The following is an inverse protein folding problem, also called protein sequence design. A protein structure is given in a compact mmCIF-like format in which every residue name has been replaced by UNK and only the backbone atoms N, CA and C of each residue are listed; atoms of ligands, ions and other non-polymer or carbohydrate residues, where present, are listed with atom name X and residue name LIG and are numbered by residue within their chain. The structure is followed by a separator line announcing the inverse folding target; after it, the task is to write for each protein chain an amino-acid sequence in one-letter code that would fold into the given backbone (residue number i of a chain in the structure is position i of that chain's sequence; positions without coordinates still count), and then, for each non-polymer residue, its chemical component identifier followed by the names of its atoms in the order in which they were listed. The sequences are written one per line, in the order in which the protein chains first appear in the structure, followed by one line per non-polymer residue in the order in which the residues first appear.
data_IF_868719066260
#
_entry.id   IF_868719066260
#
_cell.length_a   1.000
_cell.length_b   1.000
_cell.length_c   1.000
_cell.angle_alpha   90.00
_cell.angle_beta   90.00
_cell.angle_gamma   90.00
#
_symmetry.space_group_name_H-M   'P 1'
#
loop_
_entity.id
_entity.type
_entity.pdbx_description
1 polymer ?
#
# COMPACT_ATOMS: atom_id res chain seq x y z
N UNK A 1 28.57 -36.76 -74.96
CA UNK A 1 27.70 -35.95 -74.69
C UNK A 1 26.83 -36.17 -73.47
N UNK A 2 26.94 -36.44 -72.16
CA UNK A 2 27.26 -35.53 -71.34
C UNK A 2 26.07 -35.56 -70.56
N UNK A 3 25.64 -36.80 -69.36
CA UNK A 3 24.77 -36.36 -68.25
C UNK A 3 25.75 -37.12 -67.01
N UNK A 4 25.96 -35.93 -66.21
CA UNK A 4 25.91 -35.10 -65.33
C UNK A 4 25.41 -36.21 -63.90
N UNK A 5 26.20 -36.48 -62.72
CA UNK A 5 26.10 -36.55 -61.58
C UNK A 5 25.35 -36.05 -61.19
N UNK A 6 24.27 -36.27 -59.82
CA UNK A 6 23.58 -35.40 -58.93
C UNK A 6 23.27 -35.89 -57.77
N UNK A 7 24.70 -35.72 -56.87
CA UNK A 7 24.48 -36.53 -55.26
C UNK A 7 24.16 -35.25 -54.55
N UNK A 8 22.55 -35.69 -54.19
CA UNK A 8 22.29 -34.70 -52.66
C UNK A 8 22.76 -34.85 -51.74
N UNK A 9 23.24 -33.05 -51.22
CA UNK A 9 23.86 -33.39 -49.85
C UNK A 9 22.50 -33.06 -49.08
N UNK A 10 22.50 -34.00 -48.91
CA UNK A 10 21.45 -33.36 -47.03
C UNK A 10 22.35 -32.27 -46.03
N UNK A 11 21.67 -31.70 -46.12
CA UNK A 11 22.30 -30.52 -45.36
C UNK A 11 21.41 -30.45 -43.47
N UNK A 12 22.46 -31.21 -42.43
CA UNK A 12 21.97 -31.08 -41.02
C UNK A 12 21.78 -29.93 -40.62
N UNK A 13 20.95 -29.01 -40.66
CA UNK A 13 20.99 -27.92 -40.01
C UNK A 13 20.51 -27.77 -38.49
N UNK A 14 21.59 -28.25 -37.86
CA UNK A 14 21.46 -28.11 -36.15
C UNK A 14 21.01 -26.46 -35.83
N UNK A 15 19.61 -26.41 -35.29
CA UNK A 15 19.17 -25.24 -34.86
C UNK A 15 19.77 -25.25 -33.74
N UNK A 16 20.97 -24.49 -33.22
CA UNK A 16 21.24 -23.91 -31.84
C UNK A 16 20.30 -23.10 -31.11
N UNK A 17 19.46 -23.69 -30.09
CA UNK A 17 18.19 -23.23 -29.77
C UNK A 17 19.00 -22.46 -28.39
N UNK A 18 19.54 -20.86 -28.42
CA UNK A 18 20.17 -20.53 -27.45
C UNK A 18 19.12 -19.92 -26.60
N UNK A 19 19.16 -20.59 -25.49
CA UNK A 19 18.30 -20.23 -24.74
C UNK A 19 18.85 -19.04 -23.49
N UNK A 20 18.66 -17.69 -23.88
CA UNK A 20 19.00 -16.83 -22.95
C UNK A 20 18.26 -16.77 -21.48
N UNK A 21 18.52 -17.27 -20.98
CA UNK A 21 18.59 -16.95 -19.16
C UNK A 21 17.97 -15.95 -18.66
N UNK A 22 16.98 -15.25 -17.95
CA UNK A 22 16.65 -13.91 -17.30
C UNK A 22 17.74 -13.87 -16.36
N UNK A 23 18.25 -12.73 -16.62
CA UNK A 23 19.92 -12.34 -16.06
C UNK A 23 18.51 -11.87 -14.38
N UNK A 24 18.68 -12.31 -13.25
CA UNK A 24 18.05 -12.01 -12.02
C UNK A 24 18.44 -10.82 -11.97
N UNK A 25 17.54 -9.89 -12.00
CA UNK A 25 17.96 -8.55 -11.98
C UNK A 25 17.98 -8.40 -10.20
N UNK A 26 19.19 -7.63 -9.86
CA UNK A 26 19.43 -7.28 -8.34
C UNK A 26 18.27 -6.31 -8.37
N UNK A 27 17.58 -6.64 -6.49
CA UNK A 27 16.25 -5.80 -5.99
C UNK A 27 16.67 -4.49 -6.00
N UNK A 28 16.60 -3.80 -7.12
CA UNK A 28 16.23 -2.18 -7.55
C UNK A 28 15.66 -1.90 -6.28
N UNK A 29 16.15 -0.86 -5.23
CA UNK A 29 15.19 -0.31 -4.38
C UNK A 29 14.13 0.43 -4.44
N UNK A 30 12.89 0.02 -4.11
CA UNK A 30 11.46 0.48 -4.07
C UNK A 30 11.21 1.73 -4.90
N UNK A 31 11.29 2.06 -6.16
CA UNK A 31 10.85 3.62 -6.79
C UNK A 31 9.66 4.22 -5.84
N UNK A 32 9.71 5.19 -5.48
CA UNK A 32 8.87 6.22 -4.66
C UNK A 32 7.52 5.61 -5.88
N UNK A 33 6.09 5.31 -5.58
CA UNK A 33 4.87 4.99 -6.27
C UNK A 33 3.89 6.69 -6.18
N UNK A 34 4.16 7.17 -7.54
CA UNK A 34 3.43 7.97 -7.26
C UNK A 34 1.75 7.48 -7.64
N UNK A 35 0.74 7.92 -6.68
CA UNK A 35 -0.73 7.38 -7.23
C UNK A 35 -1.12 8.66 -7.23
N UNK A 36 -2.60 8.67 -8.15
CA UNK A 36 -2.66 10.27 -8.45
C UNK A 36 -4.52 9.96 -8.09
N UNK A 37 -4.87 11.13 -7.26
CA UNK A 37 -6.62 11.43 -7.40
C UNK A 37 -6.74 11.00 -5.93
N UNK A 38 -6.12 10.46 -5.32
CA UNK A 38 -6.20 9.62 -3.79
C UNK A 38 -7.51 11.16 -2.85
N UNK A 39 -8.68 10.48 -2.73
CA UNK A 39 -9.29 10.97 -1.88
C UNK A 39 -8.71 11.07 0.03
N UNK A 40 -8.75 12.13 0.05
CA UNK A 40 -8.14 12.57 1.65
C UNK A 40 -9.37 13.29 2.21
N UNK A 41 -9.54 13.13 4.15
CA UNK A 41 -10.52 13.34 4.89
C UNK A 41 -9.19 13.82 5.58
N UNK A 42 -9.60 14.54 6.87
CA UNK A 42 -9.24 15.22 8.10
C UNK A 42 -10.34 14.66 9.41
N UNK A 43 -9.16 13.91 10.47
CA UNK A 43 -9.96 13.79 11.85
C UNK A 43 -9.31 14.41 12.96
N UNK A 44 -9.85 14.72 14.09
CA UNK A 44 -8.97 15.26 15.17
C UNK A 44 -9.11 14.39 16.17
N UNK A 45 -8.61 14.37 17.71
CA UNK A 45 -8.60 13.48 18.87
C UNK A 45 -9.78 13.97 19.61
N UNK A 46 -10.21 15.40 19.41
CA UNK A 46 -10.85 16.42 19.73
C UNK A 46 -12.56 16.21 19.25
N UNK A 47 -12.60 15.54 18.46
CA UNK A 47 -13.96 14.76 18.19
C UNK A 47 -14.54 13.64 19.50
N UNK A 48 -16.02 14.21 19.60
CA UNK A 48 -16.58 13.14 20.57
C UNK A 48 -16.64 11.70 20.39
N UNK A 49 -16.04 11.08 19.23
CA UNK A 49 -15.94 9.94 19.19
C UNK A 49 -14.49 9.83 19.67
N UNK A 50 -13.96 10.24 19.89
CA UNK A 50 -12.38 9.93 19.69
C UNK A 50 -11.81 9.60 21.49
N UNK A 51 -12.58 10.48 22.36
CA UNK A 51 -12.37 10.98 23.67
C UNK A 51 -12.13 9.60 24.13
N UNK A 52 -12.59 8.18 24.42
CA UNK A 52 -12.44 6.74 24.82
C UNK A 52 -10.81 7.00 24.22
N UNK A 53 -10.47 6.97 23.73
CA UNK A 53 -9.23 6.50 23.16
C UNK A 53 -7.50 7.83 23.06
N UNK A 54 -8.20 8.71 23.56
CA UNK A 54 -7.03 9.58 23.58
C UNK A 54 -6.32 10.08 22.64
N UNK A 55 -5.13 10.36 22.86
CA UNK A 55 -3.86 10.55 21.57
C UNK A 55 -2.85 9.12 21.20
N UNK A 56 -3.31 8.08 21.34
CA UNK A 56 -2.97 6.99 20.64
C UNK A 56 -3.61 6.27 19.61
N UNK A 57 -3.37 6.33 18.87
CA UNK A 57 -2.97 5.60 17.48
C UNK A 57 -3.36 4.01 17.30
N UNK A 58 -4.13 3.00 16.60
CA UNK A 58 -4.30 1.81 16.21
C UNK A 58 -3.12 0.68 16.71
N UNK A 59 -1.81 1.51 15.73
CA UNK A 59 -0.92 0.86 15.95
C UNK A 59 0.31 1.15 17.73
N UNK A 60 -1.07 1.88 18.58
CA UNK A 60 0.05 1.70 19.77
C UNK A 60 0.72 3.11 19.94
N UNK A 61 1.13 4.11 18.81
CA UNK A 61 1.89 4.70 19.20
C UNK A 61 1.00 6.32 19.90
N UNK A 62 1.88 7.56 19.75
CA UNK A 62 1.30 8.79 19.96
C UNK A 62 0.60 9.33 18.52
N UNK A 63 -0.54 10.31 18.55
CA UNK A 63 -0.54 10.78 17.06
C UNK A 63 0.52 12.05 16.74
N UNK A 64 1.38 12.45 15.95
CA UNK A 64 1.80 13.22 15.29
C UNK A 64 1.31 14.10 14.00
N UNK A 65 2.13 15.23 14.61
CA UNK A 65 1.99 16.70 14.05
C UNK A 65 2.93 17.10 13.72
N UNK A 66 3.88 16.81 12.78
CA UNK A 66 5.59 17.92 13.08
C UNK A 66 5.89 17.42 11.41
N UNK A 67 7.62 16.95 10.95
CA UNK A 67 7.72 16.97 9.59
C UNK A 67 7.17 15.22 9.58
N UNK A 68 6.86 14.38 10.19
CA UNK A 68 6.20 13.00 10.43
C UNK A 68 4.70 13.44 10.81
N UNK A 69 3.52 12.97 10.01
CA UNK A 69 2.07 12.99 10.76
C UNK A 69 1.68 12.17 10.28
N UNK A 70 0.32 11.96 11.73
CA UNK A 70 -0.23 10.29 11.56
C UNK A 70 -1.07 10.69 10.40
N UNK A 71 -1.64 9.22 9.79
CA UNK A 71 -2.66 8.70 9.06
C UNK A 71 -3.43 7.64 9.18
N UNK A 72 -4.83 8.10 9.61
CA UNK A 72 -6.04 6.94 9.25
C UNK A 72 -6.31 6.47 7.76
N UNK A 73 -6.33 5.04 7.94
CA UNK A 73 -6.56 4.20 6.30
C UNK A 73 -7.27 2.73 6.56
N UNK A 74 -7.52 2.31 5.82
CA UNK A 74 -7.80 0.98 5.41
C UNK A 74 -6.28 0.09 5.37
N UNK A 75 -6.21 -0.81 6.37
CA UNK A 75 -4.91 -1.59 6.55
C UNK A 75 -4.70 -2.54 5.27
N UNK A 76 -5.90 -3.10 4.65
CA UNK A 76 -5.66 -3.78 3.91
C UNK A 76 -5.66 -3.32 2.20
N UNK A 77 -5.44 -1.92 2.21
CA UNK A 77 -4.92 -1.15 1.01
C UNK A 77 -3.71 -0.85 1.10
N UNK A 78 -3.64 0.56 2.26
CA UNK A 78 -2.48 1.06 2.96
C UNK A 78 -1.84 0.40 4.70
N UNK A 79 -0.83 -0.65 4.20
CA UNK A 79 -0.93 -1.50 5.60
C UNK A 79 -0.25 -0.21 6.35
N UNK A 80 0.07 -0.68 7.87
CA UNK A 80 0.41 0.06 8.76
C UNK A 80 1.97 0.01 8.51
N UNK A 81 2.31 1.28 8.90
CA UNK A 81 3.61 1.71 8.29
C UNK A 81 4.01 2.34 7.13
N UNK A 82 2.89 2.72 6.31
CA UNK A 82 3.05 2.96 5.05
C UNK A 82 3.23 4.47 5.21
N UNK A 83 4.02 4.85 4.66
CA UNK A 83 5.00 6.38 4.76
C UNK A 83 4.79 6.89 3.03
N UNK A 84 3.96 7.89 3.25
CA UNK A 84 3.85 8.74 1.99
C UNK A 84 3.96 9.92 2.09
N UNK A 85 3.90 11.16 0.56
CA UNK A 85 4.00 12.28 0.89
C UNK A 85 2.88 12.89 0.17
N UNK A 86 1.74 14.13 0.43
CA UNK A 86 1.33 14.90 -0.60
C UNK A 86 1.76 15.66 -1.38
N UNK A 87 1.83 15.74 -2.62
CA UNK A 87 2.63 16.43 -3.60
C UNK A 87 2.19 18.03 -3.09
N UNK A 88 3.41 18.95 -3.16
CA UNK A 88 3.19 20.21 -3.11
C UNK A 88 3.89 20.92 -1.06
N UNK A 89 3.51 19.48 -0.44
CA UNK A 89 3.39 19.76 1.22
C UNK A 89 4.49 19.10 1.67
N UNK A 90 5.87 19.99 2.68
CA UNK A 90 7.21 19.58 2.85
C UNK A 90 7.18 18.65 4.15
N UNK A 91 6.05 17.73 4.52
CA UNK A 91 6.06 17.11 5.26
C UNK A 91 5.03 15.78 5.17
N UNK A 92 5.81 14.37 6.09
CA UNK A 92 5.30 13.19 5.55
C UNK A 92 4.35 12.59 6.45
N UNK A 93 3.63 11.81 5.66
CA UNK A 93 2.23 11.05 6.46
C UNK A 93 2.95 9.43 6.79
N UNK A 94 2.75 8.96 7.88
CA UNK A 94 2.66 7.89 8.43
C UNK A 94 1.24 6.99 8.58
N UNK A 95 0.98 6.07 8.15
CA UNK A 95 -0.21 5.26 8.23
C UNK A 95 -0.23 4.53 9.39
N UNK A 96 -0.44 4.86 10.75
CA UNK A 96 -0.19 4.27 12.19
C UNK A 96 -1.57 3.98 12.58
N UNK A 97 -2.95 4.86 12.32
CA UNK A 97 -4.20 4.41 12.56
C UNK A 97 -5.16 4.01 11.70
N UNK A 98 -6.09 3.67 12.10
CA UNK A 98 -7.53 3.06 11.07
C UNK A 98 -8.75 3.62 11.77
N UNK A 99 -9.61 3.47 10.61
CA UNK A 99 -11.43 3.96 11.66
C UNK A 99 -12.22 2.65 10.56
N UNK A 100 -13.35 2.48 11.16
CA UNK A 100 -14.86 1.81 10.60
C UNK A 100 -14.93 2.05 9.32
N UNK A 101 -15.05 3.82 8.93
CA UNK A 101 -15.76 4.62 8.16
C UNK A 101 -14.60 4.61 7.01
N UNK A 102 -13.45 3.98 7.16
CA UNK A 102 -12.22 4.16 6.22
C UNK A 102 -12.14 2.65 5.50
N UNK A 103 -13.09 1.75 5.88
CA UNK A 103 -12.16 0.84 5.13
C UNK A 103 -13.65 0.25 3.78
N UNK A 104 -12.95 -0.14 2.75
CA UNK A 104 -13.51 -0.57 1.31
C UNK A 104 -13.50 1.16 0.78
N UNK A 105 -13.44 2.21 1.34
CA UNK A 105 -13.77 3.48 0.25
C UNK A 105 -12.54 3.63 -0.14
N UNK A 106 -11.42 3.36 0.09
CA UNK A 106 -10.16 3.87 -0.25
C UNK A 106 -9.33 5.49 -0.38
N UNK A 107 -10.14 5.73 1.25
CA UNK A 107 -9.86 7.30 1.73
C UNK A 107 -8.69 7.01 2.46
N UNK A 108 -7.99 7.93 2.67
CA UNK A 108 -6.71 8.63 3.24
C UNK A 108 -7.13 9.60 4.38
N UNK A 109 -7.37 9.13 5.80
CA UNK A 109 -7.63 10.20 6.98
C UNK A 109 -6.47 11.14 7.31
N UNK A 110 -6.35 12.01 7.59
CA UNK A 110 -4.92 12.95 8.17
C UNK A 110 -5.63 13.20 9.36
N UNK A 111 -4.21 12.87 10.57
CA UNK A 111 -4.43 13.80 10.97
C UNK A 111 -4.42 15.29 11.38
N UNK A 112 -4.79 15.95 12.16
CA UNK A 112 -5.02 17.16 12.76
C UNK A 112 -4.94 17.97 14.43
N UNK A 113 -4.53 18.38 14.39
CA UNK A 113 -4.25 18.72 15.94
C UNK A 113 -5.71 19.40 16.75
N UNK A 114 -6.68 20.38 16.09
CA UNK A 114 -7.87 21.03 16.25
C UNK A 114 -8.65 20.50 14.83
N UNK A 115 -9.94 21.12 15.41
CA UNK A 115 -10.98 21.43 14.75
C UNK A 115 -10.77 22.56 13.36
N UNK A 116 -10.26 23.52 14.10
CA UNK A 116 -9.90 24.51 12.37
C UNK A 116 -9.05 24.26 11.48
N UNK A 117 -7.98 23.21 11.98
CA UNK A 117 -7.42 23.03 10.92
C UNK A 117 -7.75 21.60 10.05
N UNK A 118 -8.56 21.06 10.82
CA UNK A 118 -9.47 20.01 10.11
C UNK A 118 -10.12 20.64 9.16
N UNK A 119 -11.18 21.32 9.24
CA UNK A 119 -12.31 21.91 8.88
C UNK A 119 -11.58 22.83 7.47
N UNK A 120 -10.43 23.17 7.81
CA UNK A 120 -9.70 24.11 6.46
C UNK A 120 -8.89 22.93 5.40
N UNK A 121 -8.74 21.29 6.25
CA UNK A 121 -8.29 20.60 5.22
C UNK A 121 -9.97 20.21 4.55
N UNK A 122 -11.10 19.73 5.44
CA UNK A 122 -12.00 19.12 4.59
C UNK A 122 -11.73 17.58 3.57
N UNK A 123 -12.65 17.61 3.10
CA UNK A 123 -12.86 16.51 1.95
C UNK A 123 -11.70 17.12 0.70
N UNK A 124 -10.87 16.25 0.07
CA UNK A 124 -10.75 16.76 -0.80
C UNK A 124 -9.52 15.47 -1.26
N UNK A 125 -9.18 15.31 -3.33
CA UNK A 125 -8.59 14.82 -3.48
C UNK A 125 -7.02 15.47 -3.85
N UNK A 126 -6.03 14.72 -3.77
CA UNK A 126 -4.85 14.62 -3.67
C UNK A 126 -3.64 13.27 -4.62
N UNK A 127 -2.41 14.59 -4.85
CA UNK A 127 -1.87 13.23 -5.34
C UNK A 127 -0.66 12.67 -4.23
N UNK A 128 0.04 11.96 -4.00
CA UNK A 128 0.63 10.64 -3.14
C UNK A 128 1.73 10.41 -4.01
N UNK A 129 3.16 10.66 -3.11
CA UNK A 129 3.86 10.23 -3.32
C UNK A 129 4.43 8.58 -2.39
N UNK A 130 3.97 7.52 -2.50
CA UNK A 130 4.47 6.67 -1.75
C UNK A 130 5.86 6.68 -1.36
N UNK A 131 6.45 6.34 -0.23
CA UNK A 131 8.06 6.74 -0.30
C UNK A 131 8.18 5.14 0.63
N UNK A 132 7.22 4.28 1.49
CA UNK A 132 7.86 3.09 1.53
C UNK A 132 6.42 2.68 2.14
N UNK A 133 6.43 1.34 1.65
CA UNK A 133 5.03 0.48 1.81
C UNK A 133 4.77 0.04 3.25
N UNK A 134 3.70 0.04 3.85
CA UNK A 134 3.49 -1.05 5.15
C UNK A 134 3.90 -2.38 4.98
N UNK A 135 3.74 -3.14 6.10
CA UNK A 135 3.65 -4.39 5.98
C UNK A 135 2.02 -4.92 6.76
N UNK A 136 2.08 -5.75 5.75
CA UNK A 136 0.79 -6.67 5.64
C UNK A 136 0.83 -7.72 6.96
N UNK A 137 1.98 -8.38 6.97
CA UNK A 137 2.01 -9.08 8.37
C UNK A 137 1.96 -8.45 9.69
N UNK A 138 2.10 -6.83 9.66
CA UNK A 138 2.22 -6.25 10.72
C UNK A 138 0.56 -5.36 10.77
N UNK A 139 0.25 -5.42 9.82
CA UNK A 139 -1.13 -5.22 9.45
C UNK A 139 -1.83 -6.13 10.50
N UNK A 140 -2.02 -7.75 9.91
CA UNK A 140 -2.44 -8.91 10.13
C UNK A 140 -2.69 -9.11 11.91
N UNK A 141 -0.45 -8.79 12.59
CA UNK A 141 -0.34 -9.43 14.17
C UNK A 141 -1.08 -8.24 14.93
N UNK A 142 -1.53 -6.83 13.98
CA UNK A 142 -2.27 -6.20 15.24
C UNK A 142 -3.66 -6.52 15.48
N UNK A 143 -4.32 -6.84 13.46
CA UNK A 143 -5.38 -6.75 13.91
C UNK A 143 -6.12 -7.94 13.97
N UNK A 144 -5.94 -9.23 14.06
CA UNK A 144 -6.24 -10.66 14.26
C UNK A 144 -6.45 -10.69 15.60
N UNK A 145 -6.18 -10.11 16.81
CA UNK A 145 -6.47 -9.97 18.34
C UNK A 145 -7.57 -9.72 18.50
N UNK A 146 -7.94 -8.31 17.26
CA UNK A 146 -8.86 -7.11 17.11
C UNK A 146 -10.41 -7.66 16.67
N UNK A 147 -10.28 -8.36 15.66
CA UNK A 147 -11.53 -8.60 14.39
C UNK A 147 -12.07 -9.54 15.30
N UNK A 148 -12.36 -10.08 16.55
CA UNK A 148 -13.55 -10.83 17.37
C UNK A 148 -14.51 -9.96 17.28
N UNK A 149 -14.73 -8.89 18.29
CA UNK A 149 -15.02 -8.02 18.62
C UNK A 149 -15.54 -6.58 17.53
N UNK A 150 -14.56 -6.62 16.38
CA UNK A 150 -14.66 -5.31 15.42
C UNK A 150 -14.94 -6.16 14.05
N UNK A 151 -16.23 -5.63 13.61
CA UNK A 151 -16.27 -6.29 12.01
C UNK A 151 -15.66 -5.61 11.45
N UNK A 152 -15.19 -4.18 11.38
CA UNK A 152 -14.52 -3.38 9.93
C UNK A 152 -12.85 -3.98 10.18
N UNK A 153 -12.71 -4.29 11.30
CA UNK A 153 -11.23 -5.25 11.69
C UNK A 153 -11.34 -6.47 11.08
N UNK A 154 -12.28 -7.46 11.20
CA UNK A 154 -11.79 -8.74 10.31
C UNK A 154 -12.67 -8.35 8.56
N UNK A 155 -13.18 -8.03 8.66
CA UNK A 155 -12.87 -7.47 6.96
C UNK A 155 -11.73 -7.68 6.24
N UNK A 156 -10.72 -5.75 7.11
CA UNK A 156 -9.52 -5.72 6.76
C UNK A 156 -8.63 -7.05 6.78
N UNK A 157 -8.74 -7.86 8.05
CA UNK A 157 -8.06 -9.03 7.84
C UNK A 157 -8.34 -9.86 7.08
N UNK A 158 -9.77 -10.19 6.53
CA UNK A 158 -9.82 -11.33 6.04
C UNK A 158 -9.73 -10.56 4.34
N UNK A 159 -9.11 -9.59 3.97
CA UNK A 159 -8.95 -8.99 2.64
C UNK A 159 -7.62 -9.28 2.09
N UNK A 160 -6.66 -8.97 3.50
CA UNK A 160 -6.08 -9.54 3.42
C UNK A 160 -4.87 -10.84 3.08
N UNK A 161 -5.88 -11.46 3.62
CA UNK A 161 -5.60 -13.07 3.62
C UNK A 161 -6.14 -13.40 2.68
N UNK A 162 -7.10 -13.14 1.71
CA UNK A 162 -7.62 -13.75 0.34
C UNK A 162 -6.15 -12.91 -0.52
N UNK A 163 -5.91 -11.82 -0.50
CA UNK A 163 -5.01 -11.13 -1.62
C UNK A 163 -3.35 -12.23 -1.35
N UNK A 164 -3.46 -12.97 -0.05
CA UNK A 164 -2.42 -13.71 0.68
C UNK A 164 -2.74 -15.10 0.26
N UNK A 165 -3.65 -15.61 -0.37
CA UNK A 165 -3.63 -16.86 -0.79
C UNK A 165 -3.19 -16.97 -2.13
N UNK A 166 -2.51 -18.04 -3.05
CA UNK A 166 -2.55 -18.04 -4.08
C UNK A 166 -3.61 -18.44 -5.10
N UNK A 167 -3.62 -17.88 -6.20
CA UNK A 167 -4.47 -18.26 -6.79
C UNK A 167 -4.31 -19.66 -7.38
N UNK A 168 -4.85 -20.74 -7.05
CA UNK A 168 -5.40 -21.83 -7.71
C UNK A 168 -4.13 -22.67 -7.74
N UNK A 169 -4.04 -23.48 -7.33
CA UNK A 169 -3.08 -24.63 -7.70
C UNK A 169 -3.46 -25.50 -8.67
#
# INVERSE_FOLDING_TARGET
MLIRRLSALIVISACTASCSSPVAGNPSAPRPQRLQDVKTTAYTHTESDHLVHGVKTAAGSKLKFGSVRSAAADWSVYPVGTVFQIEGEPYTYEVDDYGSALVGTQTIDLYKPNKATMNKWGVRRVNINVIKWGSFAKSLAIMKPRGKRNSHVREMVEKIERGTTPANS
#
